data_IF_301703317690
#
_entry.id   IF_301703317690
#
_cell.length_a   1.000
_cell.length_b   1.000
_cell.length_c   1.000
_cell.angle_alpha   90.00
_cell.angle_beta   90.00
_cell.angle_gamma   90.00
#
_symmetry.space_group_name_H-M   'P 1'
#
loop_
_entity.id
_entity.type
_entity.pdbx_description
1 polymer ?
#
# COMPACT_ATOMS: atom_id res chain seq x y z
N UNK A 1 11.14 -12.00 -20.26
CA UNK A 1 11.89 -11.47 -19.30
C UNK A 1 10.91 -9.82 -19.23
N UNK A 2 9.73 -9.81 -18.53
CA UNK A 2 8.84 -8.50 -18.69
C UNK A 2 9.69 -7.85 -17.60
N UNK A 3 10.13 -6.52 -18.54
CA UNK A 3 11.61 -5.60 -17.58
C UNK A 3 10.10 -5.26 -16.30
N UNK A 4 10.41 -5.23 -15.41
CA UNK A 4 10.51 -4.65 -13.93
C UNK A 4 9.84 -2.46 -14.12
N UNK A 5 8.52 -2.41 -15.07
CA UNK A 5 8.02 -1.50 -14.85
C UNK A 5 7.12 -0.91 -13.80
N UNK A 6 7.58 -0.16 -12.78
CA UNK A 6 6.79 0.04 -11.35
C UNK A 6 7.67 0.02 -10.66
N UNK A 7 8.47 -0.86 -10.23
CA UNK A 7 9.42 0.02 -8.79
C UNK A 7 9.70 1.14 -9.12
N UNK A 8 9.88 2.25 -7.78
CA UNK A 8 10.73 3.16 -7.53
C UNK A 8 12.28 3.03 -7.94
N UNK A 9 12.53 4.14 -9.30
CA UNK A 9 13.84 4.11 -9.81
C UNK A 9 15.00 3.31 -8.73
N UNK A 10 14.97 3.77 -7.63
CA UNK A 10 15.84 4.43 -6.61
C UNK A 10 15.47 3.60 -5.46
N UNK A 11 15.89 2.10 -5.02
CA UNK A 11 16.43 2.16 -4.05
C UNK A 11 15.30 0.93 -3.54
N UNK A 12 15.72 0.60 -2.20
CA UNK A 12 14.75 -0.52 -1.50
C UNK A 12 13.78 0.36 -0.79
N UNK A 13 12.35 -0.17 -0.92
CA UNK A 13 11.24 0.74 -0.25
C UNK A 13 11.66 0.95 1.63
N UNK A 14 12.20 -0.59 1.80
CA UNK A 14 12.43 -0.46 3.14
C UNK A 14 13.21 0.79 4.14
N UNK A 15 13.81 1.59 2.91
CA UNK A 15 14.60 2.60 3.74
C UNK A 15 14.09 3.76 3.78
N UNK A 16 12.27 3.62 3.20
CA UNK A 16 11.69 4.87 3.82
C UNK A 16 10.91 4.62 4.75
N UNK A 17 10.92 3.55 5.57
CA UNK A 17 10.26 3.33 7.13
C UNK A 17 10.73 4.28 8.14
N UNK A 18 10.08 5.01 8.78
CA UNK A 18 10.06 5.63 9.97
C UNK A 18 11.20 5.06 11.23
N UNK A 19 11.92 5.23 11.82
CA UNK A 19 12.66 4.53 13.00
C UNK A 19 11.41 4.14 14.02
N UNK A 20 10.47 4.86 14.03
CA UNK A 20 9.60 3.98 15.02
C UNK A 20 8.64 2.65 14.39
N UNK A 21 8.49 2.82 13.47
CA UNK A 21 7.99 1.77 12.95
C UNK A 21 8.60 0.03 13.51
N UNK A 22 9.44 0.14 14.47
CA UNK A 22 10.08 -1.25 15.10
C UNK A 22 9.19 -1.40 16.15
N UNK A 23 9.10 0.07 16.95
CA UNK A 23 8.16 0.04 18.20
C UNK A 23 6.89 -0.14 17.81
N UNK A 24 5.87 -0.14 16.58
CA UNK A 24 4.58 -0.38 16.21
C UNK A 24 4.75 -1.80 16.31
N UNK A 25 5.34 -2.43 15.59
CA UNK A 25 5.88 -4.24 15.89
C UNK A 25 5.85 -4.51 17.16
N UNK A 26 6.65 -4.19 17.84
CA UNK A 26 6.98 -4.56 19.49
C UNK A 26 5.21 -4.60 19.99
N UNK A 27 4.60 -3.26 19.68
CA UNK A 27 3.20 -3.13 20.25
C UNK A 27 2.05 -4.33 19.31
N UNK A 28 2.33 -4.54 18.30
CA UNK A 28 1.52 -5.56 17.24
C UNK A 28 1.81 -7.12 18.69
N UNK A 29 2.98 -7.37 19.13
CA UNK A 29 3.05 -7.99 19.69
C UNK A 29 2.98 -8.18 21.45
N UNK A 30 2.57 -7.02 21.81
CA UNK A 30 2.18 -6.76 22.88
C UNK A 30 0.67 -6.82 22.84
N UNK A 31 0.33 -6.61 22.02
CA UNK A 31 -1.35 -6.72 21.30
C UNK A 31 -1.76 -8.13 22.09
N UNK A 32 -1.28 -8.95 21.10
CA UNK A 32 -0.97 -10.25 20.50
C UNK A 32 -1.21 -11.32 22.06
N UNK A 33 0.11 -10.94 22.95
CA UNK A 33 0.70 -11.40 23.99
C UNK A 33 0.40 -10.41 25.21
N UNK A 34 -0.81 -10.12 25.39
CA UNK A 34 -0.75 -9.04 26.89
C UNK A 34 -0.35 -10.10 28.39
N UNK A 35 0.10 -10.98 28.24
CA UNK A 35 -0.04 -11.73 29.35
C UNK A 35 0.80 -12.75 29.45
N UNK A 36 0.25 -14.06 30.09
CA UNK A 36 1.02 -15.19 30.18
C UNK A 36 0.50 -16.35 28.39
N UNK A 37 2.00 -16.44 28.32
CA UNK A 37 2.06 -17.48 27.05
C UNK A 37 2.00 -18.65 27.31
N UNK A 38 0.56 -18.91 27.15
CA UNK A 38 0.68 -20.87 28.13
C UNK A 38 0.45 -21.90 27.21
N UNK A 39 0.49 -21.45 25.22
CA UNK A 39 1.47 -22.34 24.48
C UNK A 39 2.36 -22.50 24.28
N UNK A 40 3.40 -21.38 24.48
CA UNK A 40 4.56 -21.21 24.17
C UNK A 40 5.17 -22.19 25.61
N UNK A 41 4.63 -22.06 27.07
CA UNK A 41 5.00 -23.30 27.69
C UNK A 41 4.56 -23.94 27.49
N UNK A 42 3.91 -24.67 26.88
CA UNK A 42 3.51 -26.36 26.38
C UNK A 42 4.69 -26.98 25.50
N UNK A 43 5.58 -25.87 24.70
CA UNK A 43 6.50 -26.43 23.61
C UNK A 43 7.72 -26.19 23.77
N UNK A 44 8.12 -25.25 25.42
CA UNK A 44 9.28 -25.11 25.25
C UNK A 44 10.11 -24.13 24.28
N UNK A 45 11.83 -24.21 24.93
CA UNK A 45 12.28 -23.33 23.93
C UNK A 45 13.04 -24.14 23.04
N UNK A 46 13.36 -25.56 22.74
CA UNK A 46 14.11 -26.27 21.64
C UNK A 46 13.84 -25.61 20.73
N UNK A 47 15.10 -25.86 20.05
CA UNK A 47 15.53 -24.87 18.52
C UNK A 47 14.60 -25.89 17.72
N UNK A 48 13.94 -24.55 16.83
CA UNK A 48 12.99 -25.04 15.79
C UNK A 48 12.76 -24.63 14.48
N UNK A 49 12.59 -24.98 13.19
CA UNK A 49 12.23 -24.82 11.82
C UNK A 49 10.77 -24.40 11.56
N UNK A 50 10.76 -23.28 10.66
CA UNK A 50 9.25 -23.38 10.32
C UNK A 50 9.45 -23.04 8.78
N UNK A 51 8.53 -23.32 7.88
CA UNK A 51 8.13 -23.07 6.59
C UNK A 51 7.01 -22.03 6.33
N UNK A 52 7.31 -20.79 6.11
CA UNK A 52 6.78 -20.04 5.27
C UNK A 52 6.05 -20.00 3.97
N UNK A 53 4.63 -20.54 4.10
CA UNK A 53 4.06 -21.15 2.49
C UNK A 53 3.12 -19.91 1.94
N UNK A 54 3.19 -19.28 0.93
CA UNK A 54 2.52 -18.74 -0.23
C UNK A 54 1.39 -19.62 -0.31
N UNK A 55 -0.17 -19.70 0.10
CA UNK A 55 -1.21 -20.46 -0.15
C UNK A 55 -2.42 -20.22 -1.36
N UNK A 56 -1.99 -18.77 -1.68
CA UNK A 56 -2.48 -18.01 -2.84
C UNK A 56 -2.15 -17.29 -3.68
N UNK A 57 -2.42 -17.12 -4.71
CA UNK A 57 -1.42 -16.12 -6.04
C UNK A 57 -1.25 -14.45 -5.26
N UNK A 58 -0.22 -13.75 -5.55
CA UNK A 58 -0.48 -12.63 -5.13
C UNK A 58 1.28 -11.84 -4.95
N UNK A 59 1.23 -10.63 -4.84
CA UNK A 59 2.82 -10.21 -4.58
C UNK A 59 3.13 -10.08 -3.63
N UNK A 60 4.32 -10.65 -2.89
CA UNK A 60 4.92 -10.25 -1.51
C UNK A 60 5.22 -9.35 -1.28
N UNK A 61 4.49 -8.60 -0.20
CA UNK A 61 5.21 -7.84 0.18
C UNK A 61 4.44 -7.09 2.01
N UNK A 62 6.01 -6.23 2.72
CA UNK A 62 5.51 -6.48 3.85
C UNK A 62 6.56 -7.78 4.55
N UNK A 63 8.15 -7.72 3.70
CA UNK A 63 8.79 -8.50 4.49
C UNK A 63 9.62 -7.85 5.61
N UNK A 64 10.09 -6.58 5.85
CA UNK A 64 10.76 -5.76 6.79
C UNK A 64 9.59 -6.15 8.16
N UNK A 65 8.29 -5.85 7.74
CA UNK A 65 8.13 -5.35 9.52
C UNK A 65 7.67 -7.53 9.32
N UNK A 66 7.62 -8.52 8.83
CA UNK A 66 7.41 -9.84 8.76
C UNK A 66 9.08 -10.22 9.45
N UNK A 67 9.89 -9.67 9.04
CA UNK A 67 11.65 -10.09 9.65
C UNK A 67 11.46 -9.53 11.04
N UNK A 68 11.50 -8.12 10.83
CA UNK A 68 11.44 -7.77 12.56
C UNK A 68 10.79 -8.13 13.42
N UNK A 69 8.86 -8.71 13.21
CA UNK A 69 8.41 -9.66 14.55
C UNK A 69 9.71 -10.80 14.57
N UNK A 70 10.17 -11.41 14.19
CA UNK A 70 10.96 -12.63 14.28
C UNK A 70 12.46 -12.04 14.96
N UNK A 71 12.91 -11.27 14.94
CA UNK A 71 14.06 -10.58 14.92
C UNK A 71 13.54 -10.06 16.57
N UNK A 72 12.72 -9.04 16.79
CA UNK A 72 12.42 -9.11 18.27
C UNK A 72 11.95 -10.18 19.30
N UNK A 73 11.76 -11.56 18.64
CA UNK A 73 11.57 -12.89 19.07
C UNK A 73 13.05 -13.71 19.20
N UNK A 74 14.09 -13.09 18.80
CA UNK A 74 15.74 -13.46 18.88
C UNK A 74 15.60 -15.02 18.09
N UNK A 75 14.60 -14.71 16.62
CA UNK A 75 14.53 -15.57 15.87
C UNK A 75 15.18 -15.03 14.59
N UNK A 76 15.58 -15.80 13.23
CA UNK A 76 15.91 -15.74 11.72
C UNK A 76 14.93 -15.75 10.98
N UNK A 77 15.40 -15.21 9.65
CA UNK A 77 14.25 -15.41 9.15
C UNK A 77 15.24 -15.49 7.47
N UNK A 78 15.03 -16.61 6.16
CA UNK A 78 15.60 -16.79 5.46
C UNK A 78 14.64 -17.10 4.10
N UNK A 79 15.01 -15.85 3.21
CA UNK A 79 13.62 -15.70 2.17
C UNK A 79 14.47 -16.21 1.08
N UNK A 80 13.42 -17.06 0.59
CA UNK A 80 13.29 -18.09 -1.10
C UNK A 80 12.72 -17.03 -1.93
N UNK A 81 12.49 -15.74 -1.86
CA UNK A 81 12.05 -14.62 -3.12
C UNK A 81 11.88 -13.40 -2.33
N UNK A 82 11.82 -13.13 -3.51
CA UNK A 82 12.26 -11.07 -2.99
C UNK A 82 10.82 -10.74 -2.82
N UNK A 83 10.92 -9.45 -1.86
CA UNK A 83 9.59 -8.28 -1.95
C UNK A 83 9.63 -7.81 -3.50
N UNK A 84 8.21 -7.87 -3.66
CA UNK A 84 7.85 -7.32 -5.21
C UNK A 84 7.36 -8.83 -6.16
N UNK A 85 8.03 -9.75 -5.59
CA UNK A 85 7.78 -10.79 -6.50
C UNK A 85 6.74 -11.56 -6.29
N UNK A 86 6.45 -12.26 -7.51
CA UNK A 86 4.90 -12.68 -7.63
C UNK A 86 5.09 -14.24 -6.72
N UNK A 87 4.35 -14.65 -6.47
CA UNK A 87 3.79 -16.31 -5.57
C UNK A 87 2.60 -16.53 -5.67
N UNK A 88 2.38 -18.31 -5.55
CA UNK A 88 1.26 -19.03 -5.20
C UNK A 88 0.71 -19.16 -6.71
N UNK A 89 1.71 -18.82 -8.20
CA UNK A 89 1.05 -18.89 -9.17
C UNK A 89 1.47 -20.53 -9.61
N UNK A 90 2.32 -20.89 -9.62
CA UNK A 90 2.82 -22.20 -10.25
C UNK A 90 2.14 -23.64 -8.93
N UNK A 91 2.47 -22.85 -8.03
CA UNK A 91 2.11 -23.88 -6.71
C UNK A 91 0.95 -24.10 -5.87
N UNK A 92 0.38 -24.71 -5.62
CA UNK A 92 -0.91 -24.13 -3.97
C UNK A 92 -0.22 -23.75 -2.74
N UNK A 93 1.33 -24.36 -2.95
CA UNK A 93 1.80 -23.93 -1.59
C UNK A 93 3.56 -23.49 -1.86
N UNK A 94 3.50 -22.99 -2.26
CA UNK A 94 5.02 -22.47 -2.70
C UNK A 94 5.66 -22.30 -1.15
N UNK A 95 6.61 -22.78 -0.99
CA UNK A 95 7.63 -22.16 -0.16
C UNK A 95 8.23 -21.10 -0.38
N UNK A 96 8.06 -20.03 0.36
CA UNK A 96 8.86 -18.40 0.23
C UNK A 96 9.87 -18.18 1.26
N UNK A 97 9.89 -18.75 2.77
CA UNK A 97 10.60 -18.27 3.76
C UNK A 97 10.86 -19.14 4.72
N UNK A 98 11.74 -19.93 5.42
CA UNK A 98 12.25 -20.67 6.09
C UNK A 98 12.56 -19.33 7.64
N UNK A 99 11.81 -19.93 8.95
CA UNK A 99 12.31 -19.19 10.00
C UNK A 99 12.86 -20.15 10.81
N UNK A 100 13.91 -19.58 11.63
CA UNK A 100 14.51 -20.28 12.58
C UNK A 100 14.61 -19.71 14.15
N UNK A 101 14.61 -20.54 15.08
CA UNK A 101 14.42 -19.85 16.26
C UNK A 101 14.43 -20.70 17.44
N UNK A 102 14.08 -20.61 18.75
CA UNK A 102 13.13 -21.13 19.72
C UNK A 102 11.53 -21.28 18.98
N UNK A 103 10.98 -22.42 19.43
CA UNK A 103 9.92 -23.28 18.81
C UNK A 103 8.46 -22.18 19.72
N UNK A 104 8.70 -21.94 20.91
CA UNK A 104 7.82 -20.75 21.56
C UNK A 104 7.81 -19.35 20.45
N UNK A 105 9.31 -19.53 20.44
CA UNK A 105 9.17 -17.87 19.48
C UNK A 105 8.48 -18.28 18.44
N UNK A 106 8.63 -19.03 17.34
CA UNK A 106 8.24 -18.98 16.39
C UNK A 106 6.49 -18.86 16.09
N UNK A 107 6.23 -20.06 17.76
CA UNK A 107 4.78 -19.66 17.42
C UNK A 107 3.94 -18.52 17.90
N UNK A 108 4.90 -17.79 19.05
CA UNK A 108 4.40 -16.22 19.56
C UNK A 108 4.61 -15.51 18.34
N UNK A 109 5.25 -15.58 17.36
CA UNK A 109 5.42 -14.13 16.39
C UNK A 109 4.25 -14.95 15.25
N UNK A 110 4.06 -15.99 14.67
CA UNK A 110 3.05 -16.61 13.54
C UNK A 110 2.24 -15.44 12.95
N UNK A 111 1.27 -15.11 14.15
CA UNK A 111 -0.03 -14.70 14.15
C UNK A 111 -0.06 -12.96 13.67
N UNK A 112 1.20 -12.60 14.40
CA UNK A 112 1.32 -10.77 14.26
C UNK A 112 2.17 -10.99 13.11
N UNK A 113 3.22 -11.71 12.49
CA UNK A 113 3.92 -11.74 11.55
C UNK A 113 2.70 -12.08 9.97
N UNK A 114 2.25 -13.45 10.39
CA UNK A 114 1.63 -13.43 8.85
C UNK A 114 0.35 -12.30 8.83
N UNK A 115 -0.64 -11.84 9.75
CA UNK A 115 -1.29 -10.63 9.80
C UNK A 115 -1.04 -9.16 8.68
N UNK A 116 0.20 -8.99 9.16
CA UNK A 116 0.98 -8.23 8.43
C UNK A 116 1.64 -8.16 6.97
N UNK A 117 2.01 -9.40 6.95
CA UNK A 117 2.26 -9.90 5.43
C UNK A 117 1.37 -9.98 4.62
N UNK A 118 0.34 -10.59 5.00
CA UNK A 118 -0.69 -10.92 4.35
C UNK A 118 -1.98 -10.05 4.04
N UNK A 119 -1.89 -8.97 4.67
CA UNK A 119 -2.57 -7.49 4.32
C UNK A 119 -1.77 -6.37 3.12
N UNK A 120 -0.42 -6.14 3.86
CA UNK A 120 0.19 -5.76 3.04
C UNK A 120 0.39 -6.73 1.59
N UNK A 121 1.03 -7.74 1.19
CA UNK A 121 0.80 -8.59 -0.11
C UNK A 121 -0.65 -8.12 -0.83
N UNK A 122 -1.96 -8.63 0.13
CA UNK A 122 -3.31 -8.24 -0.65
C UNK A 122 -2.84 -6.38 -1.49
N UNK A 123 -2.36 -5.79 -0.75
CA UNK A 123 -2.75 -4.53 -1.14
C UNK A 123 -1.64 -4.23 -2.29
N UNK A 124 -0.49 -5.16 -2.31
CA UNK A 124 0.49 -4.65 -3.54
C UNK A 124 -0.35 -5.22 -4.20
N UNK A 125 -0.90 -6.50 -4.50
CA UNK A 125 -1.43 -7.39 -5.30
C UNK A 125 -2.54 -6.71 -6.24
N UNK A 126 -3.51 -5.87 -5.59
CA UNK A 126 -4.52 -5.28 -6.12
C UNK A 126 -3.55 -3.79 -6.20
N UNK A 127 -3.13 -2.85 -5.57
CA UNK A 127 -2.19 -1.95 -6.61
C UNK A 127 -1.78 -2.77 -7.83
N UNK A 128 -0.48 -3.71 -7.93
CA UNK A 128 -0.05 -4.00 -9.28
C UNK A 128 -1.30 -4.19 -10.25
N UNK A 129 -1.87 -4.63 -9.86
CA UNK A 129 -3.16 -5.17 -10.86
C UNK A 129 -3.74 -3.78 -11.60
N UNK A 130 -4.45 -3.05 -10.64
CA UNK A 130 -4.85 -1.89 -10.90
C UNK A 130 -3.87 -1.09 -12.19
N UNK A 131 -2.46 -1.18 -11.58
CA UNK A 131 -1.54 0.03 -12.03
C UNK A 131 -1.35 -1.14 -13.16
N UNK A 132 -1.66 -2.41 -13.85
CA UNK A 132 -1.14 -3.04 -15.03
C UNK A 132 -2.46 -2.61 -15.90
N UNK A 133 -3.98 -3.04 -15.53
CA UNK A 133 -4.93 -2.19 -15.94
C UNK A 133 -4.62 -0.93 -16.81
N UNK A 134 -4.47 0.08 -16.15
CA UNK A 134 -3.86 1.49 -16.46
C UNK A 134 -3.22 1.12 -17.41
N UNK A 135 -1.87 0.70 -17.23
CA UNK A 135 -0.40 0.56 -18.33
C UNK A 135 -0.84 -0.29 -19.78
N UNK A 136 -2.39 -0.65 -19.42
CA UNK A 136 -2.60 -1.62 -20.89
C UNK A 136 -3.41 -0.33 -21.71
N UNK A 137 -3.84 0.10 -20.72
CA UNK A 137 -5.46 1.66 -21.21
C UNK A 137 -4.27 2.81 -22.26
N UNK A 138 -2.68 2.42 -22.00
CA UNK A 138 -1.72 3.39 -22.36
C UNK A 138 -1.35 4.63 -21.41
N UNK A 139 -1.87 5.00 -20.07
CA UNK A 139 -1.65 5.35 -18.95
C UNK A 139 -0.71 5.40 -18.50
N UNK A 140 0.22 6.67 -18.56
CA UNK A 140 1.71 6.61 -18.22
C UNK A 140 2.01 6.94 -16.61
N UNK A 141 1.24 8.38 -16.27
CA UNK A 141 1.52 8.85 -14.97
C UNK A 141 0.89 8.17 -13.66
N UNK A 142 1.38 8.87 -12.60
CA UNK A 142 1.14 8.58 -11.35
C UNK A 142 -0.57 8.11 -11.02
N UNK A 143 -0.44 6.47 -10.47
CA UNK A 143 -1.44 5.77 -9.89
C UNK A 143 -1.31 6.22 -8.57
N UNK A 144 -2.08 6.19 -7.84
CA UNK A 144 -1.74 7.20 -6.30
C UNK A 144 -3.02 5.91 -5.06
N UNK A 145 -2.53 5.91 -4.14
CA UNK A 145 -3.91 5.62 -2.96
C UNK A 145 -4.49 6.61 -2.01
N UNK A 146 -4.65 6.37 -1.41
CA UNK A 146 -5.60 7.47 -0.39
C UNK A 146 -5.10 7.82 1.56
N UNK A 147 -5.28 8.70 1.78
CA UNK A 147 -5.18 8.36 3.13
C UNK A 147 -6.71 7.75 4.28
N UNK A 148 -7.53 6.82 3.21
CA UNK A 148 -8.60 6.26 3.61
C UNK A 148 -7.95 4.85 4.22
N UNK A 149 -6.99 4.78 5.12
CA UNK A 149 -6.71 3.73 6.02
C UNK A 149 -6.83 3.24 7.10
N UNK A 150 -6.51 2.11 7.33
CA UNK A 150 -6.97 1.46 8.89
C UNK A 150 -6.21 2.04 9.56
N UNK A 151 -7.03 2.63 10.81
CA UNK A 151 -6.22 3.54 11.98
C UNK A 151 -5.23 2.47 12.50
N UNK A 152 -3.88 2.93 13.04
CA UNK A 152 -2.83 2.11 13.41
C UNK A 152 -2.01 1.22 12.14
N UNK A 153 -2.70 1.04 11.39
CA UNK A 153 -2.01 -0.02 10.31
C UNK A 153 -1.64 0.95 8.67
N UNK A 154 -1.96 2.19 8.77
CA UNK A 154 -1.41 2.76 7.52
C UNK A 154 -0.28 3.38 7.13
N UNK A 155 0.87 2.54 7.83
CA UNK A 155 2.44 2.10 7.10
C UNK A 155 2.36 0.91 6.85
N UNK A 156 1.80 0.06 7.11
CA UNK A 156 1.75 -1.31 6.67
C UNK A 156 1.46 -1.25 5.17
N UNK A 157 0.32 -0.46 4.99
CA UNK A 157 -0.68 -0.29 3.68
C UNK A 157 -0.09 0.70 2.79
N UNK A 158 0.33 1.77 3.08
CA UNK A 158 0.89 2.37 2.47
C UNK A 158 2.04 2.29 2.00
N UNK A 159 3.41 1.00 2.81
CA UNK A 159 4.29 0.48 2.17
C UNK A 159 3.88 -0.42 1.17
N UNK A 160 2.22 -1.21 1.19
CA UNK A 160 2.31 -2.52 0.07
C UNK A 160 1.58 -1.49 -0.79
N UNK A 161 1.52 -0.24 -1.04
CA UNK A 161 0.94 0.39 -2.23
C UNK A 161 2.22 0.63 -2.95
N UNK A 162 3.38 1.21 -2.39
CA UNK A 162 4.87 1.47 -3.03
C UNK A 162 5.48 0.11 -3.13
N UNK A 163 5.26 -1.06 -3.12
CA UNK A 163 5.73 -2.63 -3.41
C UNK A 163 4.97 -2.81 -4.53
N UNK A 164 3.55 -2.54 -4.57
CA UNK A 164 2.95 -2.82 -5.58
C UNK A 164 2.74 -1.43 -6.88
N UNK A 165 3.70 -0.85 -6.38
CA UNK A 165 3.96 0.28 -7.73
C UNK A 165 3.47 1.57 -7.77
N UNK A 166 2.45 1.95 -6.83
CA UNK A 166 1.69 2.89 -6.46
C UNK A 166 2.29 4.32 -5.80
N UNK A 167 1.65 5.23 -5.99
CA UNK A 167 2.38 6.44 -4.95
C UNK A 167 1.76 6.16 -4.26
N UNK A 168 2.03 6.12 -2.54
CA UNK A 168 1.08 6.40 -1.52
C UNK A 168 0.36 7.67 -1.17
N UNK A 169 0.62 8.66 -2.17
CA UNK A 169 -0.50 10.16 -2.02
C UNK A 169 0.42 10.18 -0.36
N UNK A 170 -0.38 11.20 -0.09
CA UNK A 170 0.05 12.07 1.34
C UNK A 170 -0.02 11.49 2.62
N UNK A 171 0.92 11.04 2.77
CA UNK A 171 1.05 10.27 4.66
C UNK A 171 0.30 10.27 5.64
N UNK A 172 -0.19 11.50 5.80
CA UNK A 172 -1.30 12.05 6.88
C UNK A 172 -1.35 14.13 6.56
N UNK A 173 -2.07 14.39 7.59
CA UNK A 173 -2.86 15.70 7.44
C UNK A 173 -1.19 16.99 7.35
N UNK A 174 -0.15 16.69 7.62
CA UNK A 174 1.03 17.19 7.90
C UNK A 174 1.67 17.03 6.65
N UNK A 175 1.36 16.06 5.68
CA UNK A 175 2.50 16.08 4.44
C UNK A 175 2.32 16.79 3.15
N UNK A 176 0.39 17.47 3.23
CA UNK A 176 0.17 18.01 2.08
C UNK A 176 -1.30 18.59 2.46
N UNK A 177 -1.37 20.14 2.38
CA UNK A 177 -2.78 20.18 2.64
C UNK A 177 -3.83 20.14 1.48
N UNK A 178 -5.18 19.39 2.37
CA UNK A 178 -5.76 19.42 0.73
C UNK A 178 -7.05 19.93 0.90
N UNK A 179 -7.92 20.93 0.67
CA UNK A 179 -8.88 21.21 1.18
C UNK A 179 -10.18 20.89 0.34
N UNK A 180 -10.94 20.59 0.56
CA UNK A 180 -12.40 19.64 0.62
C UNK A 180 -13.42 21.19 0.90
N UNK A 181 -14.58 20.29 -0.17
CA UNK A 181 -15.74 21.15 0.54
C UNK A 181 -16.22 21.70 1.72
N UNK A 182 -15.84 21.11 2.77
CA UNK A 182 -16.32 21.24 4.27
C UNK A 182 -15.30 22.64 4.59
N UNK A 183 -14.30 23.24 3.95
CA UNK A 183 -12.85 23.84 4.15
C UNK A 183 -12.77 25.02 3.24
N UNK A 184 -13.92 24.98 2.32
CA UNK A 184 -14.08 25.47 1.54
C UNK A 184 -15.40 26.44 1.96
N UNK A 185 -16.49 25.86 2.44
CA UNK A 185 -17.65 26.54 2.91
C UNK A 185 -17.57 27.02 4.59
N UNK A 186 -16.35 26.65 5.42
CA UNK A 186 -15.81 27.25 6.55
C UNK A 186 -15.11 28.11 6.26
N UNK A 187 -14.64 28.05 5.07
CA UNK A 187 -14.31 29.91 4.85
C UNK A 187 -15.05 30.57 3.61
N UNK A 188 -16.15 30.43 4.33
CA UNK A 188 -17.40 31.49 3.62
C UNK A 188 -17.67 31.49 2.02
N UNK A 189 -17.49 29.52 1.50
CA UNK A 189 -17.60 29.45 0.12
C UNK A 189 -16.36 29.93 -0.80
N UNK A 190 -15.15 30.61 0.02
CA UNK A 190 -14.20 31.15 -0.94
C UNK A 190 -12.97 30.02 -1.16
N UNK A 191 -12.49 29.63 -2.81
CA UNK A 191 -11.81 28.76 -2.93
C UNK A 191 -10.70 29.58 -2.73
N UNK A 192 -10.48 31.24 -3.05
CA UNK A 192 -9.18 32.26 -3.23
C UNK A 192 -8.61 31.97 -1.92
N UNK A 193 -10.16 32.62 -0.66
CA UNK A 193 -9.65 32.84 0.35
C UNK A 193 -9.00 31.61 1.11
N UNK A 194 -9.61 30.79 0.99
CA UNK A 194 -9.09 29.24 1.43
C UNK A 194 -7.33 28.83 0.87
N UNK A 195 -7.20 29.04 -0.14
CA UNK A 195 -5.84 28.50 -0.87
C UNK A 195 -5.21 29.87 -0.35
N UNK A 196 -4.91 31.02 -0.27
CA UNK A 196 -4.31 31.77 0.59
C UNK A 196 -4.25 31.16 1.83
N UNK A 197 -5.28 31.40 2.80
CA UNK A 197 -4.66 30.90 4.36
C UNK A 197 -4.25 29.78 4.17
N UNK A 198 -4.73 28.80 3.36
CA UNK A 198 -3.45 27.36 3.52
C UNK A 198 -1.83 27.67 2.96
N UNK A 199 -1.56 28.55 2.07
CA UNK A 199 -0.34 28.89 1.60
C UNK A 199 0.16 29.32 2.44
N UNK A 200 -0.50 30.54 3.57
CA UNK A 200 -0.16 31.44 4.14
C UNK A 200 0.76 30.56 5.78
N UNK A 201 0.14 29.13 5.73
CA UNK A 201 0.24 28.48 6.81
C UNK A 201 1.04 27.05 6.31
N UNK A 202 1.12 26.73 5.38
CA UNK A 202 2.06 25.63 4.81
C UNK A 202 3.42 26.19 4.15
N UNK A 203 3.65 27.31 3.73
CA UNK A 203 4.36 28.23 3.14
C UNK A 203 5.13 27.69 1.81
N UNK A 204 6.47 27.30 1.82
CA UNK A 204 6.65 27.14 0.09
C UNK A 204 6.77 25.23 0.36
N UNK A 205 6.98 24.63 1.32
CA UNK A 205 7.56 23.39 1.69
C UNK A 205 6.11 22.39 1.70
N UNK A 206 4.96 22.79 2.15
CA UNK A 206 3.96 22.03 1.37
C UNK A 206 2.91 22.32 0.44
N UNK A 207 2.60 21.57 -0.37
CA UNK A 207 1.83 22.04 -1.07
C UNK A 207 0.54 21.71 -1.06
N UNK A 208 -0.78 22.61 -1.53
CA UNK A 208 -1.77 22.92 -1.20
C UNK A 208 -2.56 22.41 -2.26
N UNK A 209 -3.10 21.23 -1.95
CA UNK A 209 -4.34 20.56 -3.03
C UNK A 209 -5.85 21.40 -3.11
N UNK A 210 -6.46 21.74 -3.99
CA UNK A 210 -8.07 21.74 -4.07
C UNK A 210 -9.11 20.48 -4.84
N UNK A 211 -9.85 20.15 -3.92
CA UNK A 211 -10.96 19.23 -4.33
C UNK A 211 -11.93 20.28 -4.81
N UNK A 212 -12.28 20.03 -6.31
CA UNK A 212 -13.00 20.76 -6.86
C UNK A 212 -14.42 19.46 -7.77
N UNK A 213 -15.60 20.66 -8.18
CA UNK A 213 -16.19 19.83 -8.61
C UNK A 213 -16.80 19.81 -9.92
N UNK A 214 -16.28 20.93 -10.28
CA UNK A 214 -16.17 22.17 -11.55
C UNK A 214 -14.76 22.09 -12.08
N UNK A 215 -15.16 22.48 -13.53
CA UNK A 215 -14.04 22.83 -14.21
C UNK A 215 -13.71 24.64 -13.50
N UNK A 216 -14.47 25.42 -13.75
CA UNK A 216 -14.54 26.25 -13.25
C UNK A 216 -13.83 26.66 -11.89
N UNK A 217 -14.38 25.61 -10.82
CA UNK A 217 -13.83 25.44 -9.68
C UNK A 217 -11.96 25.33 -9.54
N UNK A 218 -11.85 24.62 -10.29
CA UNK A 218 -10.52 24.44 -10.54
C UNK A 218 -9.76 25.83 -11.48
N UNK A 219 -10.18 26.06 -12.30
CA UNK A 219 -9.60 27.16 -12.70
C UNK A 219 -9.43 27.96 -12.04
N UNK A 220 -10.22 28.50 -10.97
CA UNK A 220 -10.19 29.26 -9.70
C UNK A 220 -9.15 29.22 -8.76
N UNK A 221 -9.17 27.32 -8.39
CA UNK A 221 -8.17 27.02 -7.61
C UNK A 221 -6.95 27.27 -8.02
N UNK A 222 -6.56 27.01 -9.48
CA UNK A 222 -5.26 27.33 -9.71
C UNK A 222 -4.82 28.93 -10.01
N UNK A 223 -5.57 29.60 -10.29
CA UNK A 223 -5.36 31.00 -10.17
C UNK A 223 -5.24 31.69 -8.85
N UNK A 224 -5.29 31.38 -7.76
CA UNK A 224 -5.21 31.24 -6.62
C UNK A 224 -3.59 30.82 -5.96
N UNK A 225 -3.30 29.47 -6.62
CA UNK A 225 -1.97 29.12 -6.40
C UNK A 225 -2.35 27.64 -5.84
N UNK A 226 -2.93 26.58 -6.26
CA UNK A 226 -3.33 25.46 -6.10
C UNK A 226 -2.50 25.12 -6.50
N UNK A 227 -1.48 24.00 -5.47
CA UNK A 227 -0.39 22.96 -7.12
C UNK A 227 -0.88 21.88 -7.25
N UNK A 228 -1.79 21.27 -6.73
CA UNK A 228 -3.06 20.41 -7.46
C UNK A 228 -4.35 20.87 -7.32
N UNK A 229 -4.95 20.25 -8.47
CA UNK A 229 -6.60 20.19 -8.51
C UNK A 229 -6.99 18.86 -8.93
N UNK A 230 -7.87 18.68 -7.38
CA UNK A 230 -8.65 16.84 -7.72
C UNK A 230 -9.89 17.41 -8.65
N UNK A 231 -10.21 16.44 -9.62
CA UNK A 231 -11.26 16.37 -10.36
C UNK A 231 -12.52 15.25 -9.55
N UNK A 232 -13.31 15.52 -8.61
CA UNK A 232 -14.04 14.63 -8.05
C UNK A 232 -15.10 14.51 -8.16
N UNK A 233 -15.30 13.19 -8.54
CA UNK A 233 -16.69 12.63 -9.21
C UNK A 233 -17.14 13.07 -10.49
N UNK A 234 -16.19 13.54 -11.32
CA UNK A 234 -16.31 13.40 -12.60
C UNK A 234 -16.99 12.43 -13.79
N UNK A 235 -17.84 12.46 -15.03
CA UNK A 235 -17.28 11.24 -15.96
C UNK A 235 -16.14 11.20 -16.64
N UNK A 236 -16.11 9.97 -16.77
CA UNK A 236 -15.01 10.06 -17.70
C UNK A 236 -14.53 10.43 -18.87
N UNK A 237 -15.19 10.87 -20.01
CA UNK A 237 -15.53 12.27 -20.55
C UNK A 237 -15.32 13.22 -20.27
N UNK A 238 -16.52 13.50 -19.48
CA UNK A 238 -15.95 14.94 -18.60
C UNK A 238 -14.78 15.05 -17.81
N UNK A 239 -13.68 14.19 -17.48
CA UNK A 239 -12.13 14.26 -17.08
C UNK A 239 -11.55 14.65 -18.28
N UNK A 240 -11.46 14.10 -19.37
CA UNK A 240 -10.80 14.10 -20.57
C UNK A 240 -11.19 15.70 -21.21
N UNK A 241 -12.56 16.26 -20.89
CA UNK A 241 -12.70 17.82 -21.36
C UNK A 241 -12.07 18.79 -20.38
N UNK A 242 -12.38 18.49 -19.60
CA UNK A 242 -11.80 19.29 -18.03
C UNK A 242 -10.51 19.60 -18.39
N UNK A 243 -9.63 18.42 -17.58
CA UNK A 243 -8.38 18.35 -18.16
C UNK A 243 -7.43 18.81 -19.31
N UNK A 244 -8.15 18.44 -20.44
CA UNK A 244 -7.20 19.42 -21.56
C UNK A 244 -7.65 20.74 -21.34
N UNK A 245 -8.75 21.35 -21.04
CA UNK A 245 -9.35 22.64 -21.17
C UNK A 245 -7.99 23.36 -20.34
N UNK A 246 -7.91 22.47 -18.82
CA UNK A 246 -7.64 23.01 -17.69
C UNK A 246 -5.77 23.14 -18.05
N UNK A 247 -4.89 22.01 -19.09
CA UNK A 247 -3.75 22.01 -19.74
C UNK A 247 -3.31 22.79 -20.66
N UNK A 248 -4.52 23.65 -21.41
CA UNK A 248 -4.05 24.14 -22.77
C UNK A 248 -4.47 25.35 -21.97
N UNK A 249 -4.96 26.14 -21.01
CA UNK A 249 -4.87 27.04 -20.28
C UNK A 249 -3.63 27.39 -19.35
N UNK A 250 -3.25 26.46 -18.58
CA UNK A 250 -2.59 26.56 -17.27
C UNK A 250 -0.75 26.00 -17.59
N UNK A 251 -0.70 25.03 -18.88
CA UNK A 251 0.58 24.37 -19.30
C UNK A 251 0.72 22.82 -19.33
N UNK A 252 1.15 22.26 -19.94
CA UNK A 252 1.82 20.67 -19.36
C UNK A 252 3.44 20.39 -19.13
N UNK A 253 3.34 19.26 -18.51
CA UNK A 253 4.56 18.62 -17.73
C UNK A 253 5.16 20.21 -17.21
N UNK A 254 6.82 20.18 -17.24
CA UNK A 254 7.73 21.14 -16.89
C UNK A 254 7.17 22.24 -16.47
N UNK A 255 6.12 22.78 -17.25
CA UNK A 255 5.58 23.96 -17.87
C UNK A 255 4.19 24.25 -16.79
N UNK A 256 3.92 23.20 -16.56
CA UNK A 256 2.06 23.00 -15.87
C UNK A 256 2.49 23.78 -14.83
N UNK A 257 0.91 24.60 -14.23
CA UNK A 257 0.97 25.49 -13.10
C UNK A 257 0.83 24.96 -11.61
N UNK A 258 -0.10 23.97 -12.56
CA UNK A 258 -0.62 22.73 -11.45
C UNK A 258 -0.77 21.33 -12.12
N UNK A 259 -0.67 20.44 -10.95
CA UNK A 259 -0.96 18.82 -11.00
C UNK A 259 -2.33 18.79 -11.80
N UNK A 260 -2.87 17.89 -12.21
CA UNK A 260 -4.64 17.22 -11.90
C UNK A 260 -4.57 15.90 -11.45
N UNK A 261 -5.27 15.73 -10.89
CA UNK A 261 -5.64 14.75 -10.02
C UNK A 261 -7.07 14.05 -10.33
N UNK A 262 -7.07 12.86 -10.54
CA UNK A 262 -8.93 12.27 -10.53
C UNK A 262 -8.97 11.56 -9.55
N UNK A 263 -10.21 11.95 -8.88
CA UNK A 263 -10.65 10.63 -7.90
C UNK A 263 -12.25 10.31 -7.73
N UNK A 264 -12.36 9.65 -6.76
CA UNK A 264 -14.19 9.36 -6.86
C UNK A 264 -14.56 7.99 -7.32
N UNK A 265 -14.49 6.91 -6.38
CA UNK A 265 -15.14 5.70 -6.45
C UNK A 265 -14.92 4.89 -7.86
N UNK A 266 -13.21 5.32 -8.51
CA UNK A 266 -12.31 4.28 -9.21
C UNK A 266 -11.63 2.77 -8.84
N UNK A 267 -12.21 2.07 -9.45
CA UNK A 267 -11.90 0.49 -9.14
C UNK A 267 -11.20 -0.16 -10.75
N UNK A 268 -11.08 -1.38 -10.92
CA UNK A 268 -10.90 -2.01 -11.87
C UNK A 268 -11.75 -2.51 -12.69
N UNK A 269 -13.03 -1.97 -12.47
CA UNK A 269 -14.14 -1.96 -13.63
C UNK A 269 -14.35 -0.40 -14.87
N UNK A 270 -13.97 1.06 -14.06
CA UNK A 270 -14.17 1.96 -14.30
C UNK A 270 -12.88 2.67 -14.70
N UNK A 271 -11.83 2.39 -14.23
CA UNK A 271 -10.85 3.13 -14.07
C UNK A 271 -10.51 3.69 -15.74
N UNK A 272 -10.03 2.40 -16.33
CA UNK A 272 -9.88 2.94 -17.64
C UNK A 272 -10.48 3.50 -18.77
N UNK A 273 -11.82 3.99 -18.44
CA UNK A 273 -12.85 5.14 -18.48
C UNK A 273 -11.85 6.35 -18.34
N UNK A 274 -11.21 6.54 -17.60
CA UNK A 274 -10.56 8.02 -17.12
C UNK A 274 -9.34 8.37 -17.57
N UNK A 275 -8.78 7.17 -18.72
CA UNK A 275 -7.43 7.30 -18.77
C UNK A 275 -7.19 8.51 -20.26
N UNK A 276 -6.22 9.40 -19.75
CA UNK A 276 -5.81 10.70 -21.16
C UNK A 276 -4.63 10.83 -20.50
N UNK A 277 -3.85 11.91 -21.47
CA UNK A 277 -2.44 12.19 -21.03
C UNK A 277 -2.47 13.36 -20.26
N UNK A 278 -3.67 14.29 -20.17
CA UNK A 278 -3.93 15.48 -19.56
C UNK A 278 -4.12 14.99 -18.06
N UNK A 279 -4.17 14.10 -17.67
CA UNK A 279 -4.61 13.68 -15.85
C UNK A 279 -2.90 13.45 -15.71
N UNK A 280 -2.56 14.20 -14.57
CA UNK A 280 -1.14 13.97 -13.77
C UNK A 280 -0.91 12.52 -12.71
N UNK A 281 -2.46 12.63 -11.70
CA UNK A 281 -2.25 11.38 -11.04
C UNK A 281 -4.07 10.62 -11.23
N UNK A 282 -3.93 9.32 -11.10
CA UNK A 282 -5.72 8.96 -10.93
C UNK A 282 -4.75 8.27 -8.88
N UNK A 283 -6.04 8.90 -8.63
CA UNK A 283 -6.20 8.28 -7.16
C UNK A 283 -7.59 7.16 -6.56
N UNK A 284 -7.22 6.20 -5.95
CA UNK A 284 -8.01 5.19 -5.95
C UNK A 284 -8.05 4.84 -4.40
N UNK A 285 -9.27 4.74 -3.55
CA UNK A 285 -9.14 3.65 -2.31
C UNK A 285 -9.17 2.47 -2.68
N UNK A 286 -9.90 1.89 -3.54
CA UNK A 286 -9.99 0.27 -4.20
C UNK A 286 -8.71 -0.15 -3.99
N UNK A 287 -7.61 0.42 -4.20
CA UNK A 287 -6.20 -0.30 -3.67
C UNK A 287 -5.93 -0.97 -2.06
N UNK A 288 -6.83 -0.69 -1.79
CA UNK A 288 -6.45 -0.83 -0.12
C UNK A 288 -7.68 -0.83 0.99
N UNK A 289 -8.76 -0.55 0.19
CA UNK A 289 -10.07 -0.86 1.29
C UNK A 289 -11.17 -1.96 0.50
N UNK A 290 -11.35 -2.42 1.22
CA UNK A 290 -12.01 -4.34 0.48
C UNK A 290 -11.12 -5.31 0.23
N UNK A 291 -9.69 -4.85 0.44
CA UNK A 291 -8.89 -6.01 -0.72
C UNK A 291 -8.58 -7.32 -0.08
N UNK A 292 -8.52 -8.60 -0.29
CA UNK A 292 -8.39 -9.47 -0.09
C UNK A 292 -7.24 -9.91 0.12
N UNK A 293 -6.50 -10.64 1.11
CA UNK A 293 -5.16 -10.96 1.84
C UNK A 293 -4.59 -12.17 0.86
N UNK A 294 -3.52 -11.51 0.32
CA UNK A 294 -2.63 -13.20 0.27
C UNK A 294 -2.62 -13.85 1.51
N UNK A 295 -2.95 -15.41 1.13
CA UNK A 295 -3.01 -16.77 2.23
C UNK A 295 -1.48 -17.04 1.85
N UNK A 296 -1.10 -17.40 3.58
CA UNK A 296 0.36 -17.32 3.99
C UNK A 296 -0.75 -18.23 5.28
N UNK A 297 0.88 -19.04 5.25
CA UNK A 297 0.58 -20.31 6.71
C UNK A 297 2.56 -20.71 7.18
N UNK A 298 2.91 -20.18 8.27
CA UNK A 298 3.76 -20.44 8.94
C UNK A 298 3.47 -22.07 9.31
N UNK A 299 4.75 -23.11 9.29
CA UNK A 299 4.36 -24.53 9.54
C UNK A 299 5.93 -25.19 10.08
N UNK A 300 6.35 -24.95 11.56
CA UNK A 300 6.88 -25.96 12.09
C UNK A 300 7.03 -27.07 11.26
N UNK A 301 8.26 -27.21 11.18
CA UNK A 301 8.76 -28.76 10.46
C UNK A 301 9.27 -29.77 11.67
N UNK A 302 8.55 -30.89 11.78
CA UNK A 302 8.65 -32.21 12.46
C UNK A 302 9.83 -32.20 12.99
N UNK A 303 10.58 -32.87 14.00
CA UNK A 303 12.16 -33.10 14.24
C UNK A 303 12.51 -34.96 13.57
N UNK A 304 11.30 -35.48 13.36
CA UNK A 304 11.11 -36.85 12.89
C UNK A 304 11.22 -36.62 11.31
N UNK A 305 10.43 -35.14 10.72
CA UNK A 305 10.56 -35.12 9.20
C UNK A 305 11.97 -35.27 8.38
N UNK A 306 13.21 -35.21 8.99
CA UNK A 306 14.78 -35.24 8.32
C UNK A 306 14.88 -37.50 8.40
N UNK A 307 14.26 -37.44 9.27
CA UNK A 307 14.68 -39.31 9.16
C UNK A 307 13.65 -39.97 8.12
N UNK A 308 12.76 -39.57 7.82
CA UNK A 308 12.02 -40.35 6.77
C UNK A 308 12.24 -39.34 5.02
N UNK A 309 12.40 -39.32 4.31
CA UNK A 309 12.50 -38.75 2.90
C UNK A 309 10.70 -38.69 2.44
N UNK A 310 10.34 -38.88 2.29
CA UNK A 310 8.85 -38.24 1.97
C UNK A 310 7.84 -38.21 2.51
N UNK A 311 7.39 -36.71 2.78
CA UNK A 311 5.94 -35.85 3.37
C UNK A 311 4.91 -36.30 2.03
N UNK A 312 3.97 -37.29 2.45
CA UNK A 312 2.90 -37.60 1.77
C UNK A 312 2.05 -36.40 1.55
N UNK A 313 1.62 -36.16 1.09
CA UNK A 313 0.28 -35.15 0.63
C UNK A 313 -1.01 -35.85 1.64
N UNK A 314 -0.92 -35.26 3.00
CA UNK A 314 -2.00 -35.54 3.91
C UNK A 314 -3.19 -34.52 3.74
N UNK A 315 -4.24 -34.98 2.41
CA UNK A 315 -5.49 -34.04 3.10
C UNK A 315 -5.99 -34.28 4.62
N UNK A 316 -6.35 -33.15 4.94
CA UNK A 316 -6.96 -32.65 6.37
C UNK A 316 -8.02 -31.81 6.04
N UNK A 317 -9.19 -32.69 6.12
CA UNK A 317 -10.50 -32.07 5.78
C UNK A 317 -10.19 -31.15 6.50
N UNK A 318 -11.06 -29.59 5.74
CA UNK A 318 -11.29 -28.43 6.50
C UNK A 318 -12.94 -28.68 7.55
N UNK A 319 -13.28 -28.68 8.35
CA UNK A 319 -14.23 -28.18 9.49
C UNK A 319 -14.03 -27.15 9.80
#
# INVERSE_FOLDING_TARGET
MASKEGAPAHGNPAHLLPPSWRKTVGLWLEEDTPSFDYGGFVVGDGPAEARLLAKSAGIVAGVPFFDEVFKQLDCTVEWHVKEGDEVGVQEKKQHVATVKGPVRCLLLGERVALNALARCSGIATKAHALLSLLRQAGYKNTLAGTRKTTPGFRLVEKYGMLVGGCDPHRQDLSAMTMLKDNHIWACSGSIPTAVAAAKASAGFAVKVEVECQSEEEANTAIEAGADVVMLDNFTGDGVKVASKSLKDRWGRGTNARALIEVSGGLNEDNVSDYVCDDIDIISSSSIHQGVKHVDFSLKVIPKDANAHGKMGDGESADT
#
